data_IF_354496309870
#
_entry.id   IF_354496309870
#
_cell.length_a   1.000
_cell.length_b   1.000
_cell.length_c   1.000
_cell.angle_alpha   90.00
_cell.angle_beta   90.00
_cell.angle_gamma   90.00
#
_symmetry.space_group_name_H-M   'P 1'
#
loop_
_entity.id
_entity.type
_entity.pdbx_description
1 polymer ?
#
# COMPACT_ATOMS: atom_id res chain seq x y z
N UNK A 1 -4.68 4.56 -4.94
CA UNK A 1 -3.14 3.94 -4.94
C UNK A 1 -2.83 2.62 -5.44
N UNK A 2 -3.60 2.19 -6.05
CA UNK A 2 -2.99 0.68 -6.84
C UNK A 2 -2.00 0.86 -7.75
N UNK A 3 -1.64 2.24 -8.55
CA UNK A 3 -0.93 2.08 -9.58
C UNK A 3 0.37 2.23 -8.84
N UNK A 4 0.35 3.02 -7.97
CA UNK A 4 1.58 3.29 -6.88
C UNK A 4 2.01 2.33 -6.24
N UNK A 5 1.11 0.68 -5.91
CA UNK A 5 1.53 0.12 -5.18
C UNK A 5 2.22 -1.09 -5.96
N UNK A 6 1.78 -1.05 -7.63
CA UNK A 6 1.93 -2.05 -8.61
C UNK A 6 3.90 -1.13 -8.96
N UNK A 7 3.56 0.05 -9.21
CA UNK A 7 5.07 0.76 -9.61
C UNK A 7 5.96 0.63 -8.64
N UNK A 8 5.77 0.57 -7.19
CA UNK A 8 6.88 0.10 -6.12
C UNK A 8 7.15 -1.43 -6.23
N UNK A 9 5.96 -2.31 -6.20
CA UNK A 9 6.31 -3.33 -6.68
C UNK A 9 7.48 -3.80 -7.80
N UNK A 10 7.33 -3.78 -9.23
CA UNK A 10 7.98 -3.24 -10.14
C UNK A 10 9.40 -3.12 -9.91
N UNK A 11 9.99 -2.11 -8.79
CA UNK A 11 10.70 -1.45 -8.73
C UNK A 11 11.09 -0.13 -8.73
N UNK A 12 9.79 0.81 -8.67
CA UNK A 12 10.02 2.19 -8.71
C UNK A 12 10.28 2.41 -7.56
N UNK A 13 10.66 3.77 -7.32
CA UNK A 13 10.76 4.60 -5.92
C UNK A 13 9.74 5.70 -6.05
N UNK A 14 8.68 5.95 -4.48
CA UNK A 14 7.38 6.41 -4.92
C UNK A 14 7.99 8.02 -4.39
N UNK A 15 7.10 9.11 -5.10
CA UNK A 15 7.42 10.05 -5.02
C UNK A 15 5.56 10.28 -4.73
N UNK A 16 4.83 10.42 -3.77
CA UNK A 16 3.62 10.51 -3.54
C UNK A 16 3.42 11.67 -2.64
N UNK A 17 1.90 12.42 -2.71
CA UNK A 17 1.99 13.48 -1.97
C UNK A 17 1.28 12.98 -0.57
N UNK A 18 1.83 13.76 0.88
CA UNK A 18 1.58 13.50 2.13
C UNK A 18 0.00 13.83 2.29
N UNK A 19 -0.82 12.89 1.78
CA UNK A 19 -2.46 13.06 1.68
C UNK A 19 -2.91 12.00 0.75
N UNK A 20 -4.25 11.94 0.73
CA UNK A 20 -4.92 10.32 0.15
C UNK A 20 -4.87 9.53 1.10
N UNK A 21 -4.64 8.26 0.16
CA UNK A 21 -4.32 7.05 1.28
C UNK A 21 -2.79 6.43 1.51
N UNK A 22 -1.83 7.67 1.15
CA UNK A 22 -0.63 7.47 1.13
C UNK A 22 -0.09 7.21 2.44
N UNK A 23 -0.27 8.11 3.46
CA UNK A 23 0.26 8.13 4.68
C UNK A 23 -0.09 6.75 5.39
N UNK A 24 -1.50 6.07 5.05
CA UNK A 24 -1.92 4.75 5.36
C UNK A 24 -0.73 3.45 4.65
N UNK A 25 -0.68 3.83 3.57
CA UNK A 25 -0.14 2.72 2.61
C UNK A 25 1.57 2.53 2.47
N UNK A 26 2.24 4.29 2.78
CA UNK A 26 3.30 4.19 2.76
C UNK A 26 3.83 5.18 3.84
N UNK A 27 3.82 4.02 5.09
CA UNK A 27 4.28 5.26 6.47
C UNK A 27 5.61 6.10 6.22
N UNK A 28 6.48 5.68 5.78
CA UNK A 28 7.44 6.25 5.72
C UNK A 28 7.73 7.43 5.06
N UNK A 29 7.71 8.58 5.61
CA UNK A 29 7.17 9.91 5.53
C UNK A 29 8.20 10.44 4.64
N UNK A 30 9.71 10.08 4.34
CA UNK A 30 10.50 9.88 3.13
C UNK A 30 9.89 10.36 1.41
N UNK A 31 9.17 9.24 1.58
CA UNK A 31 8.54 9.12 0.02
C UNK A 31 7.13 9.92 -0.47
N UNK A 32 7.09 10.46 1.06
CA UNK A 32 5.84 11.64 1.02
C UNK A 32 6.35 13.09 0.66
N UNK A 33 5.95 13.71 -0.15
CA UNK A 33 6.00 15.36 -0.19
C UNK A 33 4.53 16.39 0.44
N UNK A 34 4.67 17.43 0.93
CA UNK A 34 4.15 18.19 1.43
C UNK A 34 3.47 19.08 0.20
N UNK A 35 1.86 19.70 0.25
CA UNK A 35 1.54 20.07 -0.62
C UNK A 35 2.59 21.24 -1.22
N UNK A 36 2.42 21.22 -2.48
CA UNK A 36 3.60 22.53 -3.37
C UNK A 36 4.72 22.31 -3.50
N UNK A 37 5.56 20.72 -3.02
CA UNK A 37 6.75 20.42 -2.99
C UNK A 37 6.96 19.39 -4.01
N UNK A 38 6.02 19.23 -4.80
CA UNK A 38 6.39 17.79 -5.66
C UNK A 38 7.70 18.04 -6.70
N UNK A 39 7.90 18.99 -7.28
CA UNK A 39 9.26 19.65 -7.96
C UNK A 39 10.49 19.46 -7.03
N UNK A 40 10.54 19.80 -5.67
CA UNK A 40 11.68 19.65 -5.07
C UNK A 40 11.92 18.26 -4.73
N UNK A 41 10.79 17.45 -4.17
CA UNK A 41 10.72 15.96 -3.59
C UNK A 41 11.26 15.20 -4.85
N UNK A 42 10.56 15.70 -6.43
CA UNK A 42 11.28 14.60 -7.25
C UNK A 42 12.41 15.26 -7.33
N UNK A 43 13.62 16.64 -7.67
CA UNK A 43 14.80 16.72 -7.33
C UNK A 43 15.38 15.74 -6.62
N UNK A 44 15.03 15.99 -5.20
CA UNK A 44 15.91 15.61 -3.98
C UNK A 44 15.76 13.67 -4.22
N UNK A 45 15.08 13.55 -5.15
CA UNK A 45 14.99 12.18 -4.98
C UNK A 45 15.70 11.35 -6.21
N UNK A 46 15.76 12.41 -7.23
CA UNK A 46 16.57 11.87 -8.43
C UNK A 46 17.56 11.93 -8.14
N UNK A 47 18.16 12.98 -7.24
CA UNK A 47 19.98 13.33 -7.19
C UNK A 47 19.85 12.18 -6.21
N UNK A 48 19.66 11.64 -5.37
CA UNK A 48 19.80 10.47 -4.41
C UNK A 48 19.40 8.89 -5.08
N UNK A 49 19.07 8.80 -6.08
CA UNK A 49 17.90 7.74 -6.47
C UNK A 49 18.72 6.44 -6.32
N UNK A 50 19.40 5.94 -6.30
CA UNK A 50 20.37 4.67 -5.55
C UNK A 50 19.82 4.60 -3.80
N UNK A 51 20.23 5.59 -3.28
CA UNK A 51 19.78 5.62 -1.67
C UNK A 51 17.74 5.43 -1.25
N UNK A 52 17.08 6.24 -2.50
CA UNK A 52 16.12 5.48 -2.44
C UNK A 52 15.56 4.31 -2.59
N UNK A 53 16.40 3.73 -3.86
CA UNK A 53 15.86 2.72 -4.43
C UNK A 53 16.36 1.60 -3.32
N UNK A 54 17.65 1.30 -2.42
CA UNK A 54 17.94 0.98 -1.81
C UNK A 54 16.81 0.80 -0.39
N UNK A 55 16.29 2.05 0.07
CA UNK A 55 15.40 2.36 0.87
C UNK A 55 13.78 1.32 0.51
N UNK A 56 13.82 1.20 -0.97
CA UNK A 56 12.39 0.43 -0.89
C UNK A 56 12.19 -1.01 -1.02
N UNK A 57 13.28 -1.59 -0.02
CA UNK A 57 13.28 -3.07 0.11
C UNK A 57 12.22 -3.27 0.60
N UNK A 58 12.55 -2.91 1.98
CA UNK A 58 11.32 -2.96 3.27
C UNK A 58 9.88 -2.31 2.90
N UNK A 59 9.72 -1.36 1.83
CA UNK A 59 8.37 -0.75 1.47
C UNK A 59 7.80 -1.36 0.71
N UNK A 60 8.48 -2.47 -0.53
CA UNK A 60 8.06 -3.21 -1.38
C UNK A 60 7.44 -4.29 -0.31
N UNK A 61 8.21 -4.55 0.42
CA UNK A 61 7.65 -6.19 1.51
C UNK A 61 6.40 -5.52 1.69
N UNK A 62 6.74 -4.41 2.50
CA UNK A 62 5.06 -3.92 3.39
C UNK A 62 4.15 -3.77 2.63
N UNK A 63 3.89 -3.35 1.22
CA UNK A 63 3.39 -3.63 0.26
C UNK A 63 2.57 -4.83 -0.30
N UNK A 64 2.84 -5.96 -0.09
CA UNK A 64 2.73 -6.79 -0.60
C UNK A 64 1.43 -7.41 0.44
N UNK A 65 0.80 -6.68 1.21
CA UNK A 65 -0.75 -7.18 1.84
C UNK A 65 -1.33 -6.38 0.61
N UNK A 66 -1.41 -6.11 0.23
CA UNK A 66 -2.54 -5.69 -0.68
C UNK A 66 -2.32 -6.49 -2.13
N UNK A 67 -1.55 -7.32 -2.06
CA UNK A 67 -1.49 -8.18 -3.53
C UNK A 67 -2.64 -9.39 -3.30
N UNK A 68 -3.46 -9.17 -4.48
CA UNK A 68 -4.70 -10.30 -4.55
C UNK A 68 -4.30 -11.74 -4.20
N UNK A 69 -3.27 -11.98 -3.97
CA UNK A 69 -3.37 -13.61 -3.72
C UNK A 69 -3.12 -13.62 -2.50
N UNK A 70 -3.14 -12.14 -1.44
CA UNK A 70 -3.06 -12.29 0.05
C UNK A 70 -4.56 -11.51 0.27
N UNK A 71 -5.21 -10.76 -0.30
CA UNK A 71 -6.47 -10.66 0.10
C UNK A 71 -7.60 -11.30 -0.20
N UNK A 72 -7.61 -11.85 -1.30
CA UNK A 72 -8.62 -12.82 -1.75
C UNK A 72 -9.27 -13.67 -0.71
N UNK A 73 -7.98 -14.57 -0.69
CA UNK A 73 -8.13 -15.61 0.74
C UNK A 73 -8.56 -15.18 2.03
N UNK A 74 -7.95 -14.38 2.22
CA UNK A 74 -8.71 -13.49 3.56
C UNK A 74 -9.94 -12.52 3.27
N UNK A 75 -10.66 -12.26 2.40
CA UNK A 75 -11.81 -12.06 1.95
C UNK A 75 -12.61 -13.37 2.13
N UNK A 76 -12.54 -14.05 1.32
CA UNK A 76 -13.02 -15.33 1.27
C UNK A 76 -13.46 -15.91 2.93
N UNK A 77 -12.64 -16.33 3.46
CA UNK A 77 -12.48 -16.76 4.65
C UNK A 77 -13.50 -16.17 5.94
N UNK A 78 -13.19 -14.81 5.54
CA UNK A 78 -13.98 -13.34 6.68
C UNK A 78 -15.65 -13.74 5.89
N UNK A 79 -15.89 -13.49 4.78
CA UNK A 79 -17.51 -13.94 3.89
C UNK A 79 -17.97 -15.14 3.93
N UNK A 80 -16.91 -16.14 3.85
CA UNK A 80 -17.53 -17.75 4.78
C UNK A 80 -17.78 -17.64 5.95
N UNK A 81 -17.06 -17.07 7.00
CA UNK A 81 -17.34 -16.61 8.11
C UNK A 81 -18.73 -16.05 9.03
N UNK A 82 -18.70 -15.16 8.30
CA UNK A 82 -20.03 -14.41 8.48
C UNK A 82 -21.27 -15.27 7.79
N UNK A 83 -20.93 -15.76 6.85
CA UNK A 83 -22.53 -16.81 5.99
C UNK A 83 -22.88 -18.02 6.96
N UNK A 84 -21.70 -18.62 7.48
CA UNK A 84 -21.71 -19.77 8.51
C UNK A 84 -22.66 -18.92 9.97
N UNK A 85 -22.30 -17.67 10.35
CA UNK A 85 -22.72 -16.95 12.07
C UNK A 85 -24.34 -17.13 11.34
N UNK A 86 -24.73 -16.00 10.28
CA UNK A 86 -25.94 -15.90 9.96
C UNK A 86 -27.01 -17.23 9.77
N UNK A 87 -26.53 -17.99 8.78
CA UNK A 87 -27.14 -19.24 8.50
C UNK A 87 -27.22 -19.79 9.73
N UNK A 88 -26.48 -19.79 11.07
CA UNK A 88 -26.72 -20.63 12.38
C UNK A 88 -27.49 -19.68 13.10
N UNK A 89 -28.05 -18.52 12.72
CA UNK A 89 -28.86 -17.69 13.81
C UNK A 89 -30.23 -17.79 13.13
N UNK A 90 -30.52 -17.95 11.80
CA UNK A 90 -31.63 -18.44 11.01
C UNK A 90 -32.11 -19.76 11.58
N UNK A 91 -31.40 -20.75 11.54
CA UNK A 91 -32.21 -21.57 11.76
C UNK A 91 -32.33 -22.10 13.03
N UNK A 92 -31.80 -21.39 14.43
CA UNK A 92 -32.52 -21.23 15.86
C UNK A 92 -33.99 -20.29 15.85
N UNK A 93 -34.15 -19.74 14.49
CA UNK A 93 -35.51 -19.47 15.16
C UNK A 93 -36.75 -19.99 14.42
#
# INVERSE_FOLDING_TARGET
>A
GISVVEAVAAGCVPVVPDALAYPESIDDARFRYPPGRLTTALRDTLENLDDYRDMCGPLRESLRRFDWSTVAPADDDRLEEIARVHTSAVAQR
#
